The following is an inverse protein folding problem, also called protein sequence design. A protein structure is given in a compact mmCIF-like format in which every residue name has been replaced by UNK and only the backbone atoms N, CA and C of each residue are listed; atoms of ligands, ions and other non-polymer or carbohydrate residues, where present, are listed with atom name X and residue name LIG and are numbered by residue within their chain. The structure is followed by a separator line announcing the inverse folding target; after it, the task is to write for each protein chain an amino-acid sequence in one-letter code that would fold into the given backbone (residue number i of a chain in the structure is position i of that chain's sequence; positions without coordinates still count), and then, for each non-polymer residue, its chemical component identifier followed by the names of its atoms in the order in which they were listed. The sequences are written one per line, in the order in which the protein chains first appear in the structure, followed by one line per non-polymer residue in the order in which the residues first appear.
data_IF_084584709793
#
_entry.id   IF_084584709793
#
_cell.length_a   1.000
_cell.length_b   1.000
_cell.length_c   1.000
_cell.angle_alpha   90.00
_cell.angle_beta   90.00
_cell.angle_gamma   90.00
#
_symmetry.space_group_name_H-M   'P 1'
#
loop_
_entity.id
_entity.type
_entity.pdbx_description
1 polymer ?
#
# COMPACT_ATOMS: atom_id res chain seq x y z
N UNK A 1 -26.19 10.99 5.73
CA UNK A 1 -25.44 11.95 4.76
C UNK A 1 -23.98 11.46 4.36
N UNK A 2 -23.13 11.94 3.36
CA UNK A 2 -22.27 11.91 2.90
C UNK A 2 -20.84 11.67 3.57
N UNK A 3 -21.03 12.27 4.82
CA UNK A 3 -19.91 12.36 5.84
C UNK A 3 -20.29 11.26 6.71
N UNK A 4 -21.37 10.46 6.84
CA UNK A 4 -21.52 9.45 7.89
C UNK A 4 -20.86 8.39 7.02
N UNK A 5 -20.94 7.66 5.81
CA UNK A 5 -20.31 7.06 4.83
C UNK A 5 -18.58 7.31 4.41
N UNK A 6 -18.37 8.14 4.18
CA UNK A 6 -17.03 8.74 4.68
C UNK A 6 -16.43 8.22 5.62
N UNK A 7 -16.90 9.01 7.16
CA UNK A 7 -16.59 8.18 8.52
C UNK A 7 -16.46 6.95 8.45
N UNK A 8 -17.48 6.15 8.27
CA UNK A 8 -17.75 4.55 8.06
C UNK A 8 -16.73 3.81 7.23
N UNK A 9 -16.26 4.53 6.54
CA UNK A 9 -14.93 3.76 5.63
C UNK A 9 -13.78 4.17 6.15
N UNK A 10 -13.75 5.72 6.63
CA UNK A 10 -12.30 5.71 7.22
C UNK A 10 -11.86 4.91 8.52
N UNK A 11 -13.61 4.49 9.49
CA UNK A 11 -13.07 3.83 10.91
C UNK A 11 -12.92 2.56 10.16
N UNK A 12 -12.81 1.83 8.70
CA UNK A 12 -12.52 0.68 8.72
C UNK A 12 -11.31 0.14 8.11
N UNK A 13 -10.87 1.53 7.59
CA UNK A 13 -9.13 1.91 7.27
C UNK A 13 -8.54 1.06 8.32
N UNK A 14 -8.89 1.80 9.83
CA UNK A 14 -7.53 1.63 10.68
C UNK A 14 -8.47 0.74 11.76
N UNK A 15 -7.31 0.32 12.19
CA UNK A 15 -7.05 -0.64 13.37
C UNK A 15 -7.97 0.07 14.81
N UNK A 16 -7.69 1.22 14.76
CA UNK A 16 -7.74 1.68 16.21
C UNK A 16 -9.26 2.73 16.24
N UNK A 17 -9.83 3.25 16.68
CA UNK A 17 -10.66 3.98 16.54
C UNK A 17 -9.76 5.32 16.62
N UNK A 18 -11.21 6.26 15.41
CA UNK A 18 -10.30 7.42 14.81
C UNK A 18 -11.38 8.33 15.64
N UNK A 19 -11.94 7.96 16.29
CA UNK A 19 -13.91 8.70 16.26
C UNK A 19 -13.62 10.21 17.18
N UNK A 20 -12.41 9.87 17.81
CA UNK A 20 -12.22 11.25 18.51
C UNK A 20 -10.87 12.54 17.18
N UNK A 21 -10.26 11.70 16.37
CA UNK A 21 -9.31 11.97 15.56
C UNK A 21 -10.36 13.45 14.80
N UNK A 22 -10.57 14.60 15.27
CA UNK A 22 -11.13 15.43 14.40
C UNK A 22 -10.37 16.20 13.42
N UNK A 23 -8.63 16.18 13.28
CA UNK A 23 -8.14 17.06 12.48
C UNK A 23 -8.02 16.09 11.12
N UNK A 24 -7.93 14.40 11.61
CA UNK A 24 -7.45 13.35 10.10
C UNK A 24 -8.96 13.28 9.60
N UNK A 25 -10.27 13.81 10.70
CA UNK A 25 -11.96 13.83 9.95
C UNK A 25 -11.71 15.28 9.05
N UNK A 26 -11.16 15.88 8.78
CA UNK A 26 -10.87 17.72 8.38
C UNK A 26 -10.47 17.09 7.49
N UNK A 27 -9.26 16.53 7.64
CA UNK A 27 -8.27 16.39 6.56
C UNK A 27 -8.64 15.51 4.98
N UNK A 28 -9.74 14.42 5.35
CA UNK A 28 -9.92 13.12 4.67
C UNK A 28 -11.22 14.18 4.25
N UNK A 29 -12.29 15.10 4.98
CA UNK A 29 -13.47 15.32 4.23
C UNK A 29 -13.85 16.57 3.57
N UNK A 30 -11.99 17.53 3.54
CA UNK A 30 -11.87 18.21 2.92
C UNK A 30 -12.17 18.95 1.46
N UNK A 31 -11.33 17.52 0.85
CA UNK A 31 -11.76 16.90 -0.91
C UNK A 31 -12.68 16.41 -1.12
N UNK A 32 -13.32 16.09 -0.22
CA UNK A 32 -14.95 15.63 -0.60
C UNK A 32 -16.29 16.97 -0.44
N UNK A 33 -15.47 17.85 -0.01
CA UNK A 33 -16.32 19.26 -0.25
C UNK A 33 -16.72 19.71 -1.29
N UNK A 34 -15.46 19.38 -2.47
CA UNK A 34 -15.01 20.59 -3.45
C UNK A 34 -16.09 19.94 -4.29
N UNK A 35 -16.84 20.81 -5.23
CA UNK A 35 -17.98 21.01 -6.11
C UNK A 35 -17.62 19.59 -6.97
N UNK A 36 -16.55 19.35 -7.88
CA UNK A 36 -15.77 18.24 -8.51
C UNK A 36 -15.88 17.11 -7.90
N UNK A 37 -16.20 16.86 -6.47
CA UNK A 37 -15.76 15.45 -6.02
C UNK A 37 -16.28 14.13 -6.45
N UNK A 38 -17.84 14.45 -6.32
CA UNK A 38 -18.42 13.39 -6.79
C UNK A 38 -18.39 12.57 -8.29
N UNK A 39 -17.50 14.05 -8.89
CA UNK A 39 -17.81 13.19 -10.45
C UNK A 39 -16.13 12.60 -10.65
N UNK A 40 -15.43 13.15 -9.63
CA UNK A 40 -13.78 12.30 -9.84
C UNK A 40 -14.15 11.53 -8.78
N UNK A 41 -14.57 11.05 -8.09
CA UNK A 41 -15.16 9.50 -7.67
C UNK A 41 -15.51 8.56 -8.43
N UNK A 42 -16.78 9.27 -8.96
CA UNK A 42 -17.23 8.32 -10.00
C UNK A 42 -16.24 7.89 -11.36
N UNK A 43 -15.60 8.93 -11.31
CA UNK A 43 -14.28 8.50 -12.55
C UNK A 43 -13.55 7.66 -12.42
N UNK A 44 -12.96 7.32 -10.94
CA UNK A 44 -12.12 6.57 -10.54
C UNK A 44 -12.94 5.29 -10.23
N UNK A 45 -13.86 5.64 -9.68
CA UNK A 45 -14.61 4.33 -9.39
C UNK A 45 -14.82 3.51 -10.67
N UNK A 46 -15.51 4.22 -12.03
CA UNK A 46 -15.90 3.36 -14.02
C UNK A 46 -14.35 3.05 -14.34
N UNK A 47 -13.23 3.76 -13.38
CA UNK A 47 -12.14 3.51 -14.14
C UNK A 47 -11.20 2.35 -13.52
N UNK A 48 -11.62 1.79 -12.15
CA UNK A 48 -11.37 1.08 -11.34
C UNK A 48 -12.08 -0.35 -12.23
N UNK A 49 -13.42 -0.30 -12.09
CA UNK A 49 -14.16 -1.28 -12.58
C UNK A 49 -14.03 -1.89 -14.01
N UNK A 50 -13.78 -0.70 -15.00
CA UNK A 50 -13.37 -1.22 -16.40
C UNK A 50 -11.56 -1.25 -16.58
N UNK A 51 -10.78 -1.62 -15.71
CA UNK A 51 -9.13 -2.10 -15.41
C UNK A 51 -9.27 -2.94 -16.73
N UNK A 52 -8.34 -3.09 -17.12
CA UNK A 52 -8.23 -4.32 -18.17
C UNK A 52 -7.13 -5.41 -17.15
N UNK A 53 -7.53 -6.21 -17.57
CA UNK A 53 -6.59 -7.01 -16.77
C UNK A 53 -4.79 -7.04 -16.39
N UNK A 54 -4.67 -7.54 -17.57
CA UNK A 54 -3.28 -6.56 -17.77
C UNK A 54 -2.58 -5.45 -16.80
N UNK A 55 -3.41 -4.31 -16.65
CA UNK A 55 -3.38 -3.35 -15.62
C UNK A 55 -3.12 -3.85 -13.95
N UNK A 56 -3.79 -5.32 -14.20
CA UNK A 56 -4.38 -5.43 -12.41
C UNK A 56 -2.88 -5.61 -11.74
N UNK A 57 -3.13 -5.16 -10.42
CA UNK A 57 -1.08 -5.75 -9.85
C UNK A 57 -0.65 -7.24 -10.15
N UNK A 58 -1.42 -8.20 -9.99
CA UNK A 58 -0.93 -9.85 -10.12
C UNK A 58 -0.22 -9.94 -11.42
N UNK A 59 -1.28 -9.31 -12.31
CA UNK A 59 -0.51 -9.41 -14.03
C UNK A 59 0.43 -8.69 -14.06
N UNK A 60 0.08 -7.69 -13.20
CA UNK A 60 2.04 -6.56 -12.81
C UNK A 60 2.98 -7.05 -12.85
N UNK A 61 2.90 -8.10 -11.69
CA UNK A 61 3.64 -8.57 -11.16
C UNK A 61 3.98 -9.93 -11.50
N UNK A 62 3.88 -10.89 -12.52
CA UNK A 62 3.63 -11.68 -13.57
C UNK A 62 4.99 -11.12 -14.38
N UNK A 63 4.09 -10.21 -15.11
CA UNK A 63 5.25 -9.46 -16.21
C UNK A 63 6.49 -9.05 -15.08
N UNK A 64 6.67 -8.62 -14.55
CA UNK A 64 8.25 -8.36 -13.40
C UNK A 64 8.57 -9.66 -13.26
N UNK A 65 8.59 -10.24 -12.95
CA UNK A 65 9.26 -11.65 -12.81
C UNK A 65 9.17 -12.36 -14.04
N UNK A 66 9.04 -11.92 -15.54
CA UNK A 66 9.80 -12.86 -16.62
C UNK A 66 11.32 -11.54 -16.39
N UNK A 67 11.67 -10.62 -16.15
CA UNK A 67 12.69 -10.39 -16.06
C UNK A 67 13.94 -11.19 -15.18
N UNK A 68 14.84 -10.92 -16.38
CA UNK A 68 15.96 -11.83 -15.06
C UNK A 68 16.19 -11.60 -14.17
N UNK A 69 16.62 -10.42 -13.94
CA UNK A 69 16.48 -9.62 -12.48
C UNK A 69 15.34 -8.84 -12.28
N UNK A 70 14.67 -9.40 -11.29
CA UNK A 70 13.19 -8.26 -11.13
C UNK A 70 13.40 -7.21 -9.79
N UNK A 71 12.81 -6.35 -10.04
CA UNK A 71 13.14 -5.17 -9.11
C UNK A 71 12.28 -5.62 -7.79
N UNK A 72 13.70 -5.54 -6.58
CA UNK A 72 13.26 -5.87 -5.66
C UNK A 72 11.83 -4.83 -4.98
N UNK A 73 10.97 -5.87 -4.44
CA UNK A 73 9.79 -5.41 -3.88
C UNK A 73 9.36 -5.47 -2.94
N UNK A 74 8.86 -4.49 -1.97
CA UNK A 74 8.29 -5.09 -0.61
C UNK A 74 6.87 -4.22 -0.57
N UNK A 75 6.08 -5.22 -0.08
CA UNK A 75 4.63 -5.27 0.72
C UNK A 75 4.91 -4.90 2.17
N UNK A 76 4.78 -3.52 2.55
CA UNK A 76 4.39 -3.21 4.20
C UNK A 76 2.83 -3.10 4.35
N UNK A 77 2.46 -4.42 4.91
CA UNK A 77 1.18 -4.80 5.15
C UNK A 77 0.45 -4.73 6.57
N UNK A 78 -0.52 -3.82 7.27
CA UNK A 78 -1.35 -4.31 8.55
C UNK A 78 -1.91 -5.44 8.79
N UNK A 79 -1.53 -6.16 9.69
CA UNK A 79 -2.34 -7.80 10.15
C UNK A 79 -4.06 -6.93 10.36
N UNK A 80 -4.20 -5.97 10.35
CA UNK A 80 -5.58 -5.84 10.78
C UNK A 80 -6.63 -5.06 9.49
N UNK A 81 -5.47 -5.28 8.35
CA UNK A 81 -6.38 -4.65 7.12
C UNK A 81 -7.95 -5.25 6.98
N UNK A 82 -8.77 -4.36 7.03
CA UNK A 82 -9.87 -5.05 6.73
C UNK A 82 -10.80 -4.97 5.03
N UNK A 83 -9.51 -4.43 4.64
CA UNK A 83 -9.84 -3.86 3.15
C UNK A 83 -9.64 -4.71 1.98
N UNK A 84 -8.56 -5.02 2.33
CA UNK A 84 -7.61 -5.78 1.43
C UNK A 84 -6.78 -7.00 2.95
N UNK A 85 -7.62 -8.16 2.68
CA UNK A 85 -6.99 -8.86 3.84
C UNK A 85 -5.56 -9.30 3.68
N UNK A 86 -4.68 -9.36 4.77
CA UNK A 86 -3.39 -9.92 4.85
C UNK A 86 -3.10 -11.39 3.68
N UNK A 87 -3.94 -12.57 4.01
CA UNK A 87 -3.98 -13.32 3.23
C UNK A 87 -3.79 -12.94 1.48
N UNK A 88 -4.03 -12.09 0.85
CA UNK A 88 -3.60 -11.55 -0.60
C UNK A 88 -2.02 -11.36 -0.11
N UNK A 89 -1.62 -10.66 0.34
CA UNK A 89 -0.03 -10.38 0.35
C UNK A 89 0.59 -11.83 0.52
N UNK A 90 0.13 -12.66 1.88
CA UNK A 90 0.61 -13.69 2.03
C UNK A 90 1.06 -14.47 0.30
N UNK A 91 -0.24 -14.72 -0.28
CA UNK A 91 -0.43 -15.35 -1.49
C UNK A 91 0.26 -14.32 -2.36
N UNK A 92 0.50 -13.46 -2.47
CA UNK A 92 1.57 -13.03 -3.70
C UNK A 92 2.57 -13.16 -3.04
N UNK A 93 3.19 -13.24 -2.16
CA UNK A 93 4.93 -13.36 -1.88
C UNK A 93 4.99 -15.19 -1.96
N UNK A 94 3.86 -16.23 -1.76
CA UNK A 94 3.61 -17.60 -2.01
C UNK A 94 3.89 -17.81 -3.58
N UNK A 95 3.50 -16.91 -4.50
CA UNK A 95 3.35 -16.89 -5.82
C UNK A 95 5.02 -16.30 -6.48
N UNK A 96 5.50 -15.18 -5.55
CA UNK A 96 6.34 -14.29 -6.25
C UNK A 96 7.61 -14.23 -5.03
N UNK A 97 8.54 -15.55 -4.96
CA UNK A 97 9.60 -15.31 -4.28
C UNK A 97 10.96 -14.26 -3.75
N UNK A 98 10.67 -14.08 -4.90
CA UNK A 98 11.58 -12.11 -4.87
C UNK A 98 10.74 -10.90 -4.45
N UNK A 99 9.39 -11.09 -4.29
CA UNK A 99 8.74 -10.74 -3.43
C UNK A 99 8.93 -10.31 -1.68
N UNK A 100 8.92 -9.24 -1.22
CA UNK A 100 8.98 -9.14 0.51
C UNK A 100 7.56 -8.81 1.09
N UNK A 101 7.03 -9.60 2.16
CA UNK A 101 5.84 -9.44 3.05
C UNK A 101 6.63 -8.62 4.37
N UNK A 102 6.70 -7.18 4.49
CA UNK A 102 6.55 -7.57 6.55
C UNK A 102 5.13 -6.41 6.62
N UNK A 103 4.55 -7.68 7.61
CA UNK A 103 3.24 -7.53 8.47
C UNK A 103 3.80 -6.97 9.76
N UNK A 104 3.08 -5.58 10.00
CA UNK A 104 2.78 -4.60 10.38
C UNK A 104 1.62 -4.95 11.84
N UNK A 105 2.07 -5.39 12.94
CA UNK A 105 1.21 -5.61 13.88
C UNK A 105 0.65 -4.39 14.51
N UNK A 106 -1.17 -4.49 14.80
CA UNK A 106 -1.67 -3.39 15.49
C UNK A 106 -1.89 -2.25 14.38
N UNK A 107 -1.53 -2.58 12.76
CA UNK A 107 -2.25 -1.56 12.08
C UNK A 107 -3.40 -2.03 10.87
N UNK A 108 -4.26 -1.34 10.35
CA UNK A 108 -4.94 -1.69 9.37
C UNK A 108 -4.48 -1.31 7.96
N UNK A 109 -5.60 -0.61 7.49
CA UNK A 109 -4.91 -0.49 5.75
C UNK A 109 -4.12 0.80 5.48
N UNK A 110 -4.11 1.46 6.93
CA UNK A 110 -2.90 2.55 6.89
C UNK A 110 -1.46 2.54 7.76
N UNK A 111 -1.14 1.04 7.31
CA UNK A 111 0.15 1.30 8.50
C UNK A 111 1.10 2.46 9.47
N UNK A 112 1.51 2.91 7.55
CA UNK A 112 2.42 4.33 7.60
C UNK A 112 1.76 5.63 8.28
N UNK A 113 0.45 5.59 8.86
CA UNK A 113 -0.51 6.34 9.37
C UNK A 113 -0.26 5.78 11.18
N UNK A 114 -0.85 4.69 11.18
CA UNK A 114 -1.41 3.94 12.79
C UNK A 114 0.16 3.79 13.33
N UNK A 115 1.34 3.54 12.69
CA UNK A 115 2.51 2.65 12.89
C UNK A 115 3.63 3.65 12.14
N UNK A 116 4.00 4.58 12.33
CA UNK A 116 4.99 5.51 11.34
C UNK A 116 6.05 4.67 11.61
N UNK A 117 6.27 4.71 13.26
CA UNK A 117 8.06 4.59 13.67
C UNK A 117 8.42 3.17 13.19
N UNK A 118 7.37 1.86 13.30
CA UNK A 118 7.45 0.55 12.90
C UNK A 118 7.59 0.60 11.50
N UNK A 119 6.80 1.50 10.72
CA UNK A 119 6.56 1.47 9.30
C UNK A 119 7.97 1.79 8.89
N UNK A 120 8.35 2.80 9.06
CA UNK A 120 10.18 3.42 8.71
C UNK A 120 11.09 2.98 8.91
N UNK A 121 11.15 2.11 10.03
CA UNK A 121 11.84 1.36 10.87
C UNK A 121 12.05 0.14 9.71
N UNK A 122 10.70 -0.71 9.12
CA UNK A 122 11.35 -1.42 8.54
C UNK A 122 11.18 -1.42 6.80
N UNK A 123 10.74 0.05 6.24
CA UNK A 123 10.99 0.61 4.66
C UNK A 123 13.11 0.27 4.84
N UNK A 124 13.38 1.40 5.93
CA UNK A 124 14.66 1.92 5.91
C UNK A 124 15.89 0.53 5.93
N UNK A 125 15.12 -0.19 6.72
CA UNK A 125 15.94 -1.36 6.69
C UNK A 125 16.20 -2.30 5.55
N UNK A 126 14.87 -2.34 4.83
CA UNK A 126 14.89 -2.81 3.22
C UNK A 126 15.66 -2.39 2.26
N UNK A 127 15.91 -0.75 1.89
CA UNK A 127 16.31 -0.17 1.45
C UNK A 127 17.66 -0.02 1.45
N UNK A 128 18.53 -0.39 3.00
CA UNK A 128 19.60 -0.45 3.07
C UNK A 128 20.74 -1.91 2.74
N UNK A 129 19.37 -3.39 3.13
CA UNK A 129 19.80 -4.72 2.19
C UNK A 129 19.73 -4.54 1.02
N UNK A 130 18.88 -3.89 0.33
CA UNK A 130 18.56 -3.96 -1.21
C UNK A 130 19.16 -2.62 -1.81
N UNK A 131 19.61 -1.44 -1.57
CA UNK A 131 20.24 0.05 -2.29
C UNK A 131 21.58 -0.71 -2.00
N UNK A 132 22.03 -0.85 -0.56
CA UNK A 132 23.53 -0.81 -0.48
C UNK A 132 24.69 -2.43 -1.20
N UNK A 133 23.55 -3.24 -1.51
CA UNK A 133 24.40 -4.14 -2.53
C UNK A 133 24.21 -3.69 -3.89
N UNK A 134 23.40 -2.94 -4.01
CA UNK A 134 23.74 -2.16 -5.87
C UNK A 134 25.39 -1.11 -5.73
N UNK A 135 25.79 -0.34 -4.45
CA UNK A 135 26.86 0.01 -4.95
C UNK A 135 27.84 -0.87 -4.66
N UNK A 136 28.17 -2.44 -3.84
CA UNK A 136 28.91 -3.10 -4.14
C UNK A 136 29.18 -4.01 -5.50
N UNK A 137 28.02 -3.62 -6.44
CA UNK A 137 28.54 -4.63 -7.99
C UNK A 137 28.57 -3.06 -9.16
N UNK A 138 28.36 -2.00 -8.31
CA UNK A 138 29.13 -1.22 -9.24
C UNK A 138 30.61 -0.49 -9.58
N UNK A 139 31.46 -1.52 -8.83
CA UNK A 139 32.64 -1.27 -8.19
C UNK A 139 33.65 -2.13 -9.16
N UNK A 140 32.87 -3.42 -9.12
CA UNK A 140 33.39 -4.08 -9.85
C UNK A 140 33.74 -4.51 -11.64
N UNK A 141 33.48 -3.48 -12.13
CA UNK A 141 33.62 -3.40 -13.31
C UNK A 141 34.42 -2.17 -14.37
N UNK A 142 35.73 -1.50 -13.64
CA UNK A 142 36.35 -0.42 -13.84
C UNK A 142 37.61 -1.04 -13.23
N UNK A 143 38.08 -1.91 -13.59
CA UNK A 143 39.39 -2.18 -14.04
C UNK A 143 40.14 -2.81 -15.18
#
# INVERSE_FOLDING_TARGET
SRTALLRMGLQGAYSRSIRSDRELHQLIASPARRRTAARSLRAMSVGMALRPREATAPALLERLAEHDQPIPLLLLWGRQDRFVPLMIGEKLQQQHSWLQLHVLDGSGHCPHDESPDHFHQELLRWLDLNLGRTSALGTQHRA
#
